data_IF_761396626691
#
_entry.id   IF_761396626691
#
_cell.length_a   1.000
_cell.length_b   1.000
_cell.length_c   1.000
_cell.angle_alpha   90.00
_cell.angle_beta   90.00
_cell.angle_gamma   90.00
#
_symmetry.space_group_name_H-M   'P 1'
#
loop_
_entity.id
_entity.type
_entity.pdbx_description
1 polymer ?
#
# COMPACT_ATOMS: atom_id res chain seq x y z
N UNK A 1 -2.55 37.02 5.07
CA UNK A 1 -2.82 35.70 4.80
C UNK A 1 -3.99 35.73 4.46
N UNK A 2 -4.71 35.29 3.73
CA UNK A 2 -6.16 34.69 3.73
C UNK A 2 -6.90 33.47 4.59
N UNK A 3 -7.99 33.37 5.31
CA UNK A 3 -8.21 32.04 5.77
C UNK A 3 -8.37 31.20 5.05
N UNK A 4 -9.11 31.25 3.65
CA UNK A 4 -9.22 30.38 2.66
C UNK A 4 -7.71 29.39 1.92
N UNK A 5 -6.67 30.13 2.05
CA UNK A 5 -5.24 29.89 1.35
C UNK A 5 -4.84 28.77 2.65
N UNK A 6 -4.73 29.38 4.03
CA UNK A 6 -4.54 28.20 5.12
C UNK A 6 -4.63 26.87 5.28
N UNK A 7 -6.53 27.31 5.27
CA UNK A 7 -7.23 26.09 4.32
C UNK A 7 -6.90 25.09 3.59
N UNK A 8 -6.95 25.46 2.36
CA UNK A 8 -6.07 24.48 1.68
C UNK A 8 -5.26 24.12 1.45
N UNK A 9 -4.13 24.84 2.13
CA UNK A 9 -2.58 24.37 2.11
C UNK A 9 -2.82 23.68 3.41
N UNK A 10 -3.65 23.56 3.94
CA UNK A 10 -3.80 21.96 5.47
C UNK A 10 -4.68 21.41 4.41
N UNK A 11 -5.16 20.94 3.68
CA UNK A 11 -6.08 19.82 2.73
C UNK A 11 -5.45 18.91 1.88
N UNK A 12 -4.44 20.20 1.32
CA UNK A 12 -3.63 19.38 0.84
C UNK A 12 -2.06 18.81 0.86
N UNK A 13 -1.89 19.65 2.46
CA UNK A 13 -1.05 18.61 3.03
C UNK A 13 -1.46 17.10 3.70
N UNK A 14 -2.63 17.46 4.15
CA UNK A 14 -3.25 15.60 4.89
C UNK A 14 -3.74 15.19 3.62
N UNK A 15 -4.15 15.35 2.60
CA UNK A 15 -4.67 14.65 1.35
C UNK A 15 -3.06 13.68 0.88
N UNK A 16 -2.02 14.54 0.33
CA UNK A 16 -0.70 14.26 -0.18
C UNK A 16 -0.38 13.37 1.02
N UNK A 17 0.27 13.75 2.25
CA UNK A 17 1.08 13.07 3.23
C UNK A 17 0.36 12.48 3.91
N UNK A 18 -0.96 12.50 4.65
CA UNK A 18 -1.33 11.51 4.98
C UNK A 18 -1.92 10.69 4.38
N UNK A 19 -3.06 10.68 2.98
CA UNK A 19 -3.27 9.95 2.22
C UNK A 19 -1.85 8.82 1.64
N UNK A 20 -0.41 9.13 1.87
CA UNK A 20 0.44 8.39 1.45
C UNK A 20 1.11 7.64 2.94
N UNK A 21 1.00 8.43 4.24
CA UNK A 21 1.56 7.67 4.89
C UNK A 21 0.16 6.42 5.27
N UNK A 22 -0.61 6.76 5.81
CA UNK A 22 -1.95 5.63 5.47
C UNK A 22 -1.78 4.60 4.28
N UNK A 23 -1.62 4.86 3.20
CA UNK A 23 -1.51 3.59 2.27
C UNK A 23 0.17 2.62 2.37
N UNK A 24 1.21 3.59 3.17
CA UNK A 24 2.14 2.71 3.20
C UNK A 24 1.88 2.05 4.39
N UNK A 25 1.27 2.45 5.40
CA UNK A 25 0.93 1.38 6.76
C UNK A 25 -0.14 0.70 6.39
N UNK A 26 -0.32 0.66 5.73
CA UNK A 26 -2.12 -0.28 5.14
C UNK A 26 -0.86 -1.41 4.34
N UNK A 27 -0.12 -0.96 3.43
CA UNK A 27 0.47 -2.30 2.95
C UNK A 27 1.48 -2.70 4.01
N UNK A 28 2.13 -2.05 4.70
CA UNK A 28 3.32 -2.73 5.96
C UNK A 28 2.11 -3.98 6.83
N UNK A 29 1.35 -3.53 7.34
CA UNK A 29 -0.05 -4.16 7.80
C UNK A 29 -0.85 -5.29 7.24
N UNK A 30 -0.55 -4.93 5.93
CA UNK A 30 -1.31 -6.43 5.33
C UNK A 30 -0.72 -6.78 3.57
N UNK A 31 1.05 -7.52 4.02
CA UNK A 31 1.82 -7.53 2.52
C UNK A 31 0.93 -8.46 1.75
N UNK A 32 1.35 -8.65 0.80
CA UNK A 32 0.36 -9.04 -0.37
C UNK A 32 0.76 -10.17 -0.58
N UNK A 33 1.78 -11.22 -0.04
CA UNK A 33 2.37 -12.63 -0.07
C UNK A 33 1.11 -13.16 1.01
N UNK A 34 0.77 -12.24 1.97
CA UNK A 34 -0.55 -12.56 3.00
C UNK A 34 -1.98 -12.22 3.17
N UNK A 35 -2.05 -11.63 1.93
CA UNK A 35 -3.02 -10.91 2.09
C UNK A 35 -3.77 -11.43 0.60
N UNK A 36 -5.49 -10.90 0.73
CA UNK A 36 -5.84 -11.24 -0.83
C UNK A 36 -5.92 -12.90 -1.61
N UNK A 37 -5.90 -12.61 -2.74
CA UNK A 37 -6.02 -13.82 -3.75
C UNK A 37 -4.33 -14.30 -3.34
N UNK A 38 -3.67 -13.85 -3.80
CA UNK A 38 -2.36 -14.59 -3.26
C UNK A 38 -1.77 -14.73 -2.37
N UNK A 39 -2.30 -14.60 -1.00
CA UNK A 39 -2.30 -15.14 0.29
C UNK A 39 -2.76 -16.65 0.21
N UNK A 40 -4.18 -16.85 -0.63
CA UNK A 40 -5.13 -17.99 0.08
C UNK A 40 -4.47 -19.00 -1.34
N UNK A 41 -4.13 -18.62 -2.79
CA UNK A 41 -4.14 -19.81 -3.51
C UNK A 41 -2.35 -20.15 -3.39
N UNK A 42 -2.12 -21.74 -3.18
CA UNK A 42 -0.79 -22.14 -3.00
C UNK A 42 0.09 -21.91 -3.94
N UNK A 43 -0.93 -22.08 -5.01
CA UNK A 43 0.18 -21.79 -6.17
C UNK A 43 0.56 -21.02 -6.81
N UNK A 44 0.54 -19.99 -6.18
CA UNK A 44 0.50 -17.79 -6.62
C UNK A 44 1.85 -17.63 -5.22
N UNK A 45 1.92 -18.98 -4.75
CA UNK A 45 3.38 -18.46 -3.59
C UNK A 45 4.25 -18.76 -4.37
N UNK A 46 5.56 -17.72 -3.62
CA UNK A 46 6.77 -17.22 -3.83
C UNK A 46 6.96 -18.65 -4.28
N UNK A 47 7.70 -19.54 -3.25
CA UNK A 47 8.12 -20.98 -3.36
C UNK A 47 7.62 -21.57 -4.30
N UNK A 48 6.03 -21.71 -4.92
CA UNK A 48 5.76 -21.88 -6.46
C UNK A 48 6.40 -21.64 -7.39
N UNK A 49 6.07 -20.22 -7.25
CA UNK A 49 7.08 -18.94 -8.51
C UNK A 49 8.39 -19.34 -8.47
N UNK A 50 9.27 -19.44 -7.47
CA UNK A 50 10.62 -19.52 -7.77
C UNK A 50 10.96 -21.15 -8.26
N UNK A 51 10.47 -22.29 -7.57
CA UNK A 51 10.36 -23.70 -8.34
C UNK A 51 9.73 -23.47 -9.91
N UNK A 52 9.21 -22.67 -10.61
CA UNK A 52 8.58 -22.68 -11.96
C UNK A 52 10.00 -22.07 -12.64
N UNK A 53 10.50 -20.49 -12.12
CA UNK A 53 11.80 -20.00 -12.81
C UNK A 53 12.98 -20.94 -12.93
N UNK A 54 13.19 -22.24 -12.10
CA UNK A 54 14.23 -23.23 -12.08
C UNK A 54 13.94 -23.86 -12.80
N UNK A 55 12.91 -24.17 -13.69
CA UNK A 55 12.51 -25.49 -14.31
C UNK A 55 12.76 -25.15 -15.70
#
# INVERSE_FOLDING_TARGET
>A
MSGIAIVMMALFILIIWGGLALAIAHLMRHPDESSGELGTTPELSDEALADLERA
#
